data_IF_279536983469
#
_entry.id   IF_279536983469
#
_cell.length_a   1.000
_cell.length_b   1.000
_cell.length_c   1.000
_cell.angle_alpha   90.00
_cell.angle_beta   90.00
_cell.angle_gamma   90.00
#
_symmetry.space_group_name_H-M   'P 1'
#
loop_
_entity.id
_entity.type
_entity.pdbx_description
1 polymer ?
#
# COMPACT_ATOMS: atom_id res chain seq x y z
N UNK A 1 12.77 -16.65 15.10
CA UNK A 1 12.30 -15.58 15.08
C UNK A 1 11.04 -15.49 14.01
N UNK A 2 9.52 -15.17 14.55
CA UNK A 2 8.69 -14.71 14.22
C UNK A 2 8.55 -14.03 12.82
N UNK A 3 7.85 -14.11 11.69
CA UNK A 3 8.67 -13.40 10.26
C UNK A 3 7.74 -12.39 10.73
N UNK A 4 8.73 -11.23 10.31
CA UNK A 4 8.08 -9.99 10.36
C UNK A 4 7.18 -9.58 9.28
N UNK A 5 6.05 -9.35 9.72
CA UNK A 5 4.98 -8.75 8.44
C UNK A 5 5.47 -7.64 7.96
N UNK A 6 6.16 -7.73 6.87
CA UNK A 6 5.90 -6.20 6.15
C UNK A 6 4.79 -5.80 5.53
N UNK A 7 4.68 -4.41 5.31
CA UNK A 7 3.56 -3.79 4.94
C UNK A 7 4.19 -2.85 3.72
N UNK A 8 3.89 -3.24 2.32
CA UNK A 8 4.53 -1.97 1.45
C UNK A 8 3.60 -1.42 0.91
N UNK A 9 2.92 -0.33 0.63
CA UNK A 9 2.46 0.88 0.34
C UNK A 9 2.49 1.37 -0.53
N UNK A 10 2.11 1.31 -1.49
CA UNK A 10 2.15 2.09 -3.27
C UNK A 10 1.94 3.67 -2.88
N UNK A 11 1.53 4.63 -3.73
CA UNK A 11 1.85 6.05 -4.10
C UNK A 11 0.01 6.46 -3.74
N UNK A 12 -0.79 5.92 -4.08
CA UNK A 12 -2.06 6.34 -4.12
C UNK A 12 -3.05 6.03 -3.22
N UNK A 13 -2.63 4.87 -2.21
CA UNK A 13 -3.21 4.73 -1.05
C UNK A 13 -2.17 5.64 -0.22
N UNK A 14 -1.13 5.89 0.10
CA UNK A 14 -0.20 6.15 1.03
C UNK A 14 -0.96 7.59 0.85
N UNK A 15 -1.00 8.46 -0.07
CA UNK A 15 -2.06 10.13 -0.27
C UNK A 15 -3.08 9.89 -0.07
N UNK A 16 -3.80 8.70 0.08
CA UNK A 16 -5.21 9.27 0.55
C UNK A 16 -5.13 8.86 1.91
N UNK A 17 -4.41 8.02 2.83
CA UNK A 17 -4.42 7.77 4.15
C UNK A 17 -3.83 9.60 4.84
N UNK A 18 -2.55 9.56 4.15
CA UNK A 18 -2.15 10.90 4.59
C UNK A 18 -2.78 12.60 4.21
N UNK A 19 -3.75 12.15 3.45
CA UNK A 19 -4.53 13.56 2.93
C UNK A 19 -5.18 14.41 4.42
N UNK A 20 -5.61 13.46 5.41
CA UNK A 20 -6.31 13.82 6.72
C UNK A 20 -5.43 13.13 7.81
N UNK A 21 -5.00 13.93 9.00
CA UNK A 21 -4.25 13.78 10.12
C UNK A 21 -5.49 12.32 10.92
N UNK A 22 -6.29 12.08 10.91
CA UNK A 22 -7.53 11.48 11.50
C UNK A 22 -7.73 9.91 10.46
N UNK A 23 -7.10 9.95 9.20
CA UNK A 23 -6.98 8.92 7.94
C UNK A 23 -5.67 8.24 8.25
N UNK A 24 -4.32 9.08 8.69
CA UNK A 24 -3.31 8.39 9.01
C UNK A 24 -3.67 7.75 10.29
N UNK A 25 -4.18 7.85 10.92
CA UNK A 25 -4.63 6.82 12.63
C UNK A 25 -5.42 5.76 11.69
N UNK A 26 -6.02 5.79 10.86
CA UNK A 26 -7.28 4.38 10.50
C UNK A 26 -5.70 3.72 9.97
N UNK A 27 -4.46 4.11 9.13
CA UNK A 27 -3.93 3.39 8.38
C UNK A 27 -3.14 2.64 9.51
N UNK A 28 -3.05 3.52 10.62
CA UNK A 28 -2.10 2.47 11.82
C UNK A 28 -2.79 1.26 12.51
N UNK A 29 -3.76 1.77 12.70
CA UNK A 29 -4.80 1.01 13.03
C UNK A 29 -4.80 -0.25 12.26
N UNK A 30 -4.91 -0.11 11.22
CA UNK A 30 -5.12 -0.95 9.80
C UNK A 30 -4.03 -1.80 9.11
N UNK A 31 -2.78 -1.55 9.94
CA UNK A 31 -1.50 -2.40 9.58
C UNK A 31 -0.59 -2.98 10.82
N UNK A 32 -0.20 -3.99 10.13
CA UNK A 32 0.39 -4.89 11.57
C UNK A 32 1.67 -4.04 11.92
N UNK A 33 1.84 -3.53 13.19
CA UNK A 33 2.97 -3.02 13.85
C UNK A 33 3.01 -1.45 13.56
N UNK A 34 1.75 -0.84 13.42
CA UNK A 34 1.49 0.46 12.59
C UNK A 34 2.32 1.26 12.18
N UNK A 35 3.64 0.35 11.36
CA UNK A 35 4.59 0.63 10.68
C UNK A 35 4.95 0.24 8.69
N UNK A 36 5.20 0.89 8.05
CA UNK A 36 5.20 0.57 6.78
C UNK A 36 6.45 0.90 6.51
N UNK A 37 6.72 0.24 4.73
CA UNK A 37 7.50 0.96 3.75
C UNK A 37 7.27 1.25 2.60
N UNK A 38 8.02 1.94 1.93
CA UNK A 38 7.58 2.76 0.50
C UNK A 38 8.70 2.47 -0.40
N UNK A 39 8.83 2.03 -1.68
CA UNK A 39 10.15 2.21 -2.49
C UNK A 39 10.68 3.70 -2.73
N UNK A 40 11.57 4.24 -3.14
CA UNK A 40 12.15 5.16 -3.13
C UNK A 40 11.57 6.33 -4.21
N UNK A 41 10.83 5.67 -5.09
CA UNK A 41 10.43 6.31 -6.46
C UNK A 41 8.93 6.19 -5.97
N UNK A 42 8.17 5.68 -5.19
CA UNK A 42 7.01 6.20 -4.57
C UNK A 42 7.01 6.97 -3.41
N UNK A 43 8.14 7.04 -2.87
CA UNK A 43 8.37 8.54 -2.39
C UNK A 43 8.20 10.10 -2.46
N UNK A 44 9.25 9.55 -4.00
CA UNK A 44 9.28 10.81 -4.71
C UNK A 44 8.08 10.92 -5.09
N UNK A 45 7.41 10.19 -5.89
CA UNK A 45 6.00 10.11 -6.33
C UNK A 45 4.68 11.28 -5.36
N UNK A 46 4.66 10.62 -3.62
CA UNK A 46 3.95 11.15 -2.94
C UNK A 46 4.28 12.52 -2.77
N UNK A 47 5.95 13.08 -2.34
CA UNK A 47 5.73 14.00 -2.04
C UNK A 47 5.96 15.23 -3.47
N UNK A 48 6.13 14.86 -4.32
CA UNK A 48 5.63 15.46 -5.71
C UNK A 48 4.04 15.82 -5.86
N UNK A 49 3.29 14.59 -5.74
CA UNK A 49 1.71 15.10 -5.85
C UNK A 49 1.37 15.91 -5.00
N UNK A 50 1.92 15.66 -3.58
CA UNK A 50 1.39 16.50 -2.43
C UNK A 50 1.88 18.21 -2.45
N UNK A 51 2.87 18.78 -3.00
CA UNK A 51 3.41 19.59 -3.70
C UNK A 51 2.57 20.04 -4.98
N UNK A 52 1.97 19.31 -5.41
CA UNK A 52 1.57 20.57 -6.75
C UNK A 52 -0.04 20.16 -6.65
N UNK A 53 -0.40 19.51 -6.00
CA UNK A 53 -2.31 19.10 -5.80
C UNK A 53 -2.50 19.54 -4.25
N UNK A 54 -3.18 20.81 -4.22
CA UNK A 54 -3.63 21.37 -2.63
C UNK A 54 -4.59 20.45 -2.03
N UNK A 55 -5.16 19.38 -2.67
CA UNK A 55 -5.79 18.59 -1.73
C UNK A 55 -4.96 17.17 -1.06
N UNK A 56 -3.36 17.47 -1.89
CA UNK A 56 -2.83 16.62 -0.46
C UNK A 56 -1.91 17.41 -0.03
N UNK A 57 -2.24 18.48 0.40
CA UNK A 57 -1.68 20.00 1.08
C UNK A 57 -0.54 19.24 2.58
N UNK A 58 -1.37 18.23 3.57
CA UNK A 58 -1.44 18.16 3.78
C UNK A 58 0.34 16.84 4.64
N UNK A 59 0.20 16.10 3.59
CA UNK A 59 0.76 15.00 3.47
C UNK A 59 2.32 15.09 3.44
N UNK A 60 2.95 16.18 3.16
CA UNK A 60 4.00 16.72 3.38
C UNK A 60 4.13 16.63 5.16
N UNK A 61 3.31 17.22 5.90
CA UNK A 61 3.55 17.26 7.51
C UNK A 61 3.57 16.28 7.90
N UNK A 62 2.56 15.31 7.35
CA UNK A 62 1.99 13.77 7.73
C UNK A 62 3.59 13.10 7.42
N UNK A 63 4.08 13.12 6.52
CA UNK A 63 4.97 12.30 6.23
C UNK A 63 6.17 12.72 6.80
N UNK A 64 6.64 13.50 6.72
CA UNK A 64 7.63 14.07 8.29
C UNK A 64 7.47 13.61 9.61
N UNK A 65 6.39 13.80 10.20
CA UNK A 65 6.30 13.45 11.49
C UNK A 65 6.27 11.35 11.34
N UNK A 66 5.73 10.70 10.40
CA UNK A 66 6.05 9.61 10.37
C UNK A 66 7.47 9.21 10.11
N UNK A 67 8.34 9.50 8.97
CA UNK A 67 9.57 9.37 9.43
C UNK A 67 10.35 9.85 10.57
N UNK A 68 10.08 10.88 11.25
CA UNK A 68 10.88 11.50 12.68
C UNK A 68 10.13 10.14 13.78
N UNK A 69 8.73 9.42 13.60
CA UNK A 69 7.99 8.14 14.40
C UNK A 69 9.14 6.91 14.08
N UNK A 70 9.93 7.02 12.91
CA UNK A 70 10.00 5.21 12.51
C UNK A 70 9.09 4.87 11.78
N UNK A 71 7.73 5.04 11.33
CA UNK A 71 6.64 4.72 10.93
C UNK A 71 6.57 4.11 9.61
N UNK A 72 7.24 4.99 8.95
CA UNK A 72 7.60 5.03 7.48
C UNK A 72 9.26 4.53 7.40
N UNK A 73 9.61 3.83 6.23
CA UNK A 73 10.88 3.13 5.96
C UNK A 73 10.89 3.37 4.84
N UNK A 74 11.43 3.97 3.52
CA UNK A 74 12.40 4.11 2.28
C UNK A 74 12.89 2.99 2.02
N UNK A 75 12.82 2.16 1.65
CA UNK A 75 13.51 1.43 0.57
C UNK A 75 13.96 1.67 -0.72
N UNK A 76 15.70 1.65 -0.85
CA UNK A 76 16.26 2.36 -2.00
C UNK A 76 15.83 1.39 -3.01
N UNK A 77 15.59 2.04 -4.24
CA UNK A 77 15.46 1.62 -5.72
C UNK A 77 17.03 1.32 -6.57
N UNK A 78 17.77 0.77 -5.94
CA UNK A 78 19.17 0.31 -6.19
C UNK A 78 19.40 -0.59 -7.18
N UNK A 79 20.01 -0.83 -8.06
CA UNK A 79 19.59 -1.66 -9.14
C UNK A 79 20.47 -3.01 -8.29
N UNK A 80 19.47 -3.81 -7.69
CA UNK A 80 20.51 -5.43 -7.07
C UNK A 80 19.91 -6.47 -8.57
N UNK A 81 20.43 -7.46 -8.29
CA UNK A 81 20.32 -8.73 -9.08
C UNK A 81 19.13 -9.44 -8.80
N UNK A 82 18.22 -9.16 -7.46
CA UNK A 82 16.72 -9.85 -7.63
C UNK A 82 16.06 -8.80 -7.43
N UNK A 83 15.82 -7.55 -7.51
CA UNK A 83 14.91 -6.74 -8.15
C UNK A 83 15.15 -6.34 -9.94
N UNK A 84 16.40 -6.33 -10.20
CA UNK A 84 16.74 -6.68 -11.46
C UNK A 84 15.35 -7.95 -12.14
N UNK A 85 15.88 -9.32 -11.97
CA UNK A 85 15.13 -10.47 -12.27
C UNK A 85 13.69 -10.10 -11.96
N UNK A 86 13.27 -9.48 -10.67
CA UNK A 86 11.71 -9.30 -10.74
C UNK A 86 10.94 -8.26 -11.23
N UNK A 87 11.74 -7.11 -11.32
CA UNK A 87 11.29 -6.18 -12.31
C UNK A 87 11.05 -6.47 -13.93
N UNK A 88 12.28 -6.99 -14.53
CA UNK A 88 12.01 -7.82 -15.87
C UNK A 88 10.96 -8.82 -15.81
N UNK A 89 10.54 -9.85 -15.09
CA UNK A 89 9.41 -10.33 -15.05
C UNK A 89 7.99 -9.83 -15.10
N UNK A 90 8.19 -8.65 -14.05
CA UNK A 90 7.32 -7.77 -14.10
C UNK A 90 6.02 -7.35 -15.33
N UNK A 91 7.62 -6.60 -16.10
CA UNK A 91 7.54 -5.88 -17.11
C UNK A 91 7.96 -5.89 -18.42
N UNK A 92 8.86 -6.50 -18.27
CA UNK A 92 9.74 -7.15 -19.48
C UNK A 92 11.19 -6.54 -19.67
N UNK A 93 11.40 -5.32 -18.89
CA UNK A 93 12.54 -4.51 -19.13
C UNK A 93 13.29 -4.89 -18.05
N UNK A 94 14.58 -4.39 -18.46
CA UNK A 94 15.51 -4.35 -17.38
C UNK A 94 16.04 -3.18 -16.19
N UNK A 95 15.81 -3.51 -15.24
CA UNK A 95 15.59 -2.55 -13.65
C UNK A 95 16.15 -0.88 -14.58
N UNK A 96 17.61 -0.94 -15.13
CA UNK A 96 17.83 0.42 -15.23
C UNK A 96 17.26 1.06 -16.04
N UNK A 97 16.95 -0.06 -17.39
CA UNK A 97 15.62 0.65 -18.62
C UNK A 97 14.23 1.13 -17.96
N UNK A 98 14.03 0.32 -16.65
CA UNK A 98 12.72 0.54 -16.11
C UNK A 98 12.66 2.31 -15.56
N UNK A 99 13.92 2.00 -14.56
CA UNK A 99 13.71 3.49 -14.16
C UNK A 99 14.05 4.72 -14.90
N UNK A 100 14.37 4.64 -16.09
CA UNK A 100 14.35 5.70 -17.41
C UNK A 100 13.01 5.98 -17.64
N UNK A 101 11.81 5.40 -16.86
CA UNK A 101 10.38 5.12 -17.51
C UNK A 101 9.63 5.94 -16.03
N UNK A 102 9.49 7.01 -16.33
CA UNK A 102 8.20 7.47 -15.00
C UNK A 102 7.23 6.80 -15.17
N UNK A 103 6.33 6.47 -16.07
CA UNK A 103 4.93 5.95 -16.25
C UNK A 103 5.11 4.59 -15.39
N UNK A 104 4.19 4.47 -14.34
CA UNK A 104 3.97 3.47 -13.14
C UNK A 104 5.25 2.86 -12.85
N UNK A 105 6.01 3.63 -12.72
CA UNK A 105 7.44 3.20 -11.94
C UNK A 105 7.19 2.56 -10.37
N UNK A 106 6.21 3.66 -10.01
CA UNK A 106 6.22 3.63 -8.14
C UNK A 106 5.84 2.16 -7.91
N UNK A 107 4.65 1.95 -8.92
CA UNK A 107 3.70 1.00 -8.84
C UNK A 107 4.58 -0.67 -8.83
N UNK A 108 5.32 -0.70 -10.01
CA UNK A 108 6.19 -1.52 -10.25
C UNK A 108 7.77 -1.98 -9.37
N UNK A 109 8.08 -0.84 -8.98
CA UNK A 109 9.02 -1.05 -7.90
C UNK A 109 8.69 -1.78 -6.32
N UNK A 110 7.03 -0.90 -6.11
CA UNK A 110 6.39 -1.17 -4.80
C UNK A 110 6.72 -2.97 -4.69
N UNK A 111 5.44 -3.61 -6.47
CA UNK A 111 5.63 -4.91 -6.53
C UNK A 111 7.13 -5.62 -6.38
N UNK A 112 7.74 -5.17 -7.09
CA UNK A 112 9.09 -5.73 -6.93
C UNK A 112 9.76 -5.48 -5.45
N UNK A 113 9.50 -4.97 -4.69
CA UNK A 113 10.03 -5.22 -3.61
C UNK A 113 9.28 -6.27 -2.51
N UNK A 114 8.30 -6.09 -2.38
CA UNK A 114 7.12 -7.08 -1.81
C UNK A 114 7.46 -8.51 -2.51
N UNK A 115 7.91 -8.33 -3.90
CA UNK A 115 8.19 -10.31 -4.23
C UNK A 115 9.93 -10.59 -3.57
N UNK A 116 10.70 -9.64 -3.82
CA UNK A 116 11.88 -10.13 -3.14
C UNK A 116 11.77 -10.49 -1.79
N UNK A 117 11.11 -9.69 -0.77
CA UNK A 117 10.98 -9.64 0.39
C UNK A 117 10.07 -11.07 0.95
N UNK A 118 9.18 -11.40 -0.23
CA UNK A 118 8.42 -12.66 0.07
C UNK A 118 9.45 -13.99 -0.24
N UNK A 119 10.14 -13.81 -1.26
CA UNK A 119 11.25 -14.81 -1.70
C UNK A 119 12.36 -15.06 -0.82
N UNK A 120 12.54 -14.48 0.10
CA UNK A 120 13.77 -14.32 0.97
C UNK A 120 12.94 -14.76 2.41
N UNK A 121 11.60 -14.82 2.77
CA UNK A 121 10.98 -15.62 3.29
C UNK A 121 10.21 -14.85 4.41
N UNK A 122 10.06 -13.81 3.92
CA UNK A 122 9.05 -12.93 4.61
C UNK A 122 7.51 -12.83 4.57
N UNK A 123 6.30 -12.62 5.22
CA UNK A 123 5.47 -12.53 5.25
C UNK A 123 4.83 -10.81 4.55
N UNK A 124 4.49 -10.97 3.56
CA UNK A 124 4.32 -9.14 3.24
C UNK A 124 3.18 -8.98 2.70
N UNK A 125 2.86 -8.15 3.19
CA UNK A 125 1.50 -7.07 2.27
C UNK A 125 1.89 -6.29 1.49
N UNK A 126 1.14 -6.33 -0.01
CA UNK A 126 1.15 -4.67 -0.60
C UNK A 126 -0.11 -4.01 -0.77
N UNK A 127 0.13 -2.93 -0.27
CA UNK A 127 -1.44 -1.99 -0.58
C UNK A 127 -1.18 -1.20 -1.88
N UNK A 128 -1.95 -1.68 -2.73
CA UNK A 128 -1.53 -1.26 -4.00
C UNK A 128 -3.89 -0.93 -4.31
N UNK A 129 -3.79 0.27 -4.77
CA UNK A 129 -5.26 0.23 -5.07
C UNK A 129 -5.76 0.69 -6.92
N UNK A 130 -5.08 1.00 -7.53
CA UNK A 130 -4.90 0.38 -9.28
C UNK A 130 -4.93 -0.76 -9.95
N UNK A 131 -6.65 -0.68 -10.54
CA UNK A 131 -6.74 -1.81 -11.18
C UNK A 131 -5.44 -2.79 -11.71
N UNK A 132 -4.67 -2.21 -12.50
CA UNK A 132 -3.44 -2.61 -13.31
C UNK A 132 -2.24 -3.25 -12.28
N UNK A 133 -2.10 -2.47 -11.40
CA UNK A 133 -1.32 -2.82 -10.18
C UNK A 133 -2.04 -3.78 -9.48
N UNK A 134 -3.22 -4.01 -9.27
CA UNK A 134 -3.33 -5.00 -8.35
C UNK A 134 -3.17 -6.47 -9.02
N UNK A 135 -3.48 -6.02 -10.54
CA UNK A 135 -3.78 -7.53 -11.51
C UNK A 135 -1.75 -7.58 -11.34
N UNK A 136 -1.36 -7.16 -11.57
CA UNK A 136 -0.02 -7.22 -11.38
C UNK A 136 0.53 -7.82 -10.66
N UNK A 137 0.14 -7.32 -9.07
CA UNK A 137 0.72 -8.00 -7.54
C UNK A 137 -0.30 -9.40 -8.06
N UNK A 138 -1.17 -9.62 -7.91
CA UNK A 138 -2.20 -10.56 -7.87
C UNK A 138 -1.15 -11.72 -8.89
N UNK A 139 -0.91 -11.50 -10.13
CA UNK A 139 -0.23 -12.05 -10.84
C UNK A 139 1.13 -12.90 -10.37
N UNK A 140 2.14 -11.85 -9.59
CA UNK A 140 2.86 -12.54 -8.78
C UNK A 140 2.92 -13.11 -7.92
N UNK A 141 1.82 -13.11 -6.90
CA UNK A 141 1.53 -13.74 -6.03
C UNK A 141 1.16 -15.35 -6.06
N UNK A 142 0.38 -15.41 -7.78
CA UNK A 142 0.53 -17.10 -8.10
C UNK A 142 1.66 -17.16 -8.55
N UNK A 143 2.57 -16.65 -9.31
CA UNK A 143 3.72 -16.91 -9.20
C UNK A 143 4.38 -17.56 -8.36
N UNK A 144 4.83 -17.10 -7.28
CA UNK A 144 5.40 -16.85 -6.27
C UNK A 144 4.73 -18.38 -5.50
N UNK A 145 3.54 -18.67 -5.16
CA UNK A 145 2.77 -19.83 -4.48
C UNK A 145 3.39 -20.98 -5.53
N UNK A 146 3.18 -20.82 -7.18
CA UNK A 146 3.94 -22.34 -8.22
C UNK A 146 4.79 -22.41 -8.03
N UNK A 147 5.71 -21.09 -7.35
CA UNK A 147 7.57 -21.75 -6.88
C UNK A 147 7.77 -22.09 -5.59
N UNK A 148 6.38 -22.59 -5.02
CA UNK A 148 6.24 -23.39 -4.00
C UNK A 148 5.75 -22.47 -2.49
N UNK A 149 5.90 -20.77 -2.87
CA UNK A 149 6.17 -19.85 -1.44
C UNK A 149 5.12 -20.60 -0.65
N UNK A 150 4.56 -20.35 0.81
CA UNK A 150 3.34 -20.56 1.30
C UNK A 150 2.18 -19.78 0.79
N UNK A 151 1.10 -20.16 0.90
CA UNK A 151 -0.13 -19.09 0.60
C UNK A 151 -0.05 -18.09 1.97
N UNK A 152 -0.07 -16.98 1.45
CA UNK A 152 0.14 -15.75 2.16
C UNK A 152 1.34 -14.84 2.45
N UNK A 153 2.76 -15.40 1.54
CA UNK A 153 4.08 -14.76 1.76
C UNK A 153 3.72 -13.58 1.16
N UNK A 154 3.25 -13.45 0.20
CA UNK A 154 2.72 -12.16 -0.62
C UNK A 154 1.49 -11.94 -0.52
N UNK A 155 0.03 -11.19 0.33
CA UNK A 155 -1.07 -10.48 0.57
C UNK A 155 -0.91 -9.21 -0.61
N UNK A 156 -2.20 -9.51 -1.20
CA UNK A 156 -2.43 -7.83 -1.84
C UNK A 156 -3.63 -7.44 -1.16
N UNK A 157 -3.65 -5.91 -1.00
CA UNK A 157 -4.74 -5.33 0.03
C UNK A 157 -5.33 -4.11 -0.79
N UNK A 158 -5.55 -3.67 -0.59
CA UNK A 158 -7.18 -2.58 -0.89
C UNK A 158 -7.06 -1.70 0.01
N UNK A 159 -6.70 -0.29 -0.32
CA UNK A 159 -7.88 0.32 0.48
C UNK A 159 -8.94 0.04 1.65
N UNK A 160 -9.90 -0.41 1.15
CA UNK A 160 -11.01 -0.94 1.81
C UNK A 160 -10.55 -2.23 2.74
N UNK A 161 -9.26 -3.08 2.24
CA UNK A 161 -8.75 -3.94 3.41
C UNK A 161 -8.19 -3.78 4.81
N UNK A 162 -7.55 -2.24 4.41
CA UNK A 162 -6.76 -1.09 5.53
C UNK A 162 -8.06 -1.25 6.52
N UNK A 163 -8.90 -0.37 5.72
CA UNK A 163 -9.90 0.47 6.94
C UNK A 163 -10.78 -1.39 7.21
N UNK A 164 -11.17 -2.61 6.75
CA UNK A 164 -11.79 -3.26 7.57
C UNK A 164 -11.07 -3.73 8.56
N UNK A 165 -9.79 -4.40 8.00
CA UNK A 165 -8.26 -4.08 9.54
C UNK A 165 -8.58 -3.30 10.60
N UNK A 166 -8.64 -2.11 10.64
CA UNK A 166 -9.13 -0.60 10.89
C UNK A 166 -10.22 -0.55 12.24
N UNK A 167 -11.38 -1.22 11.68
CA UNK A 167 -12.36 -1.76 11.89
C UNK A 167 -12.35 -2.52 13.05
N UNK A 168 -11.62 -3.66 12.43
CA UNK A 168 -11.22 -4.75 13.83
C UNK A 168 -10.59 -4.69 14.63
N UNK A 169 -9.51 -3.90 14.23
CA UNK A 169 -8.82 -2.99 15.30
C UNK A 169 -9.38 -2.08 16.47
N UNK A 170 -10.81 -2.02 16.08
CA UNK A 170 -11.62 -0.52 17.01
C UNK A 170 -10.81 0.66 16.64
N UNK A 171 -10.66 0.73 15.86
CA UNK A 171 -9.91 2.16 14.92
C UNK A 171 -10.61 3.13 16.12
N UNK A 172 -10.47 4.32 16.91
CA UNK A 172 -11.23 5.56 17.21
C UNK A 172 -11.76 6.38 16.66
N UNK A 173 -11.45 6.62 14.87
CA UNK A 173 -11.67 7.33 13.95
C UNK A 173 -12.80 6.62 13.37
N UNK A 174 -13.20 5.21 12.98
CA UNK A 174 -14.41 4.71 12.59
C UNK A 174 -14.86 4.08 14.03
N UNK A 175 -15.58 4.81 13.78
CA UNK A 175 -16.92 4.43 15.16
C UNK A 175 -18.19 3.73 15.38
N UNK A 176 -18.69 3.43 14.38
CA UNK A 176 -20.09 3.10 13.04
C UNK A 176 -19.60 3.16 11.45
N UNK A 177 -20.82 2.15 11.44
CA UNK A 177 -20.84 2.44 9.47
C UNK A 177 -21.16 3.22 9.59
N UNK A 178 -21.97 4.29 9.88
CA UNK A 178 -22.13 5.98 9.55
C UNK A 178 -20.91 6.75 9.20
N UNK A 179 -19.87 6.59 10.27
CA UNK A 179 -18.14 7.26 10.35
C UNK A 179 -17.98 6.86 8.75
N UNK A 180 -17.73 5.33 8.93
CA UNK A 180 -16.82 4.67 7.80
C UNK A 180 -17.46 5.07 6.56
N UNK A 181 -18.87 5.37 6.14
CA UNK A 181 -19.64 5.49 4.79
C UNK A 181 -19.22 7.24 4.49
N UNK A 182 -19.05 7.81 5.44
CA UNK A 182 -18.39 8.86 5.66
C UNK A 182 -17.09 9.51 5.36
N UNK A 183 -16.18 8.94 5.80
CA UNK A 183 -14.99 8.95 5.74
C UNK A 183 -14.22 8.06 3.96
N UNK A 184 -14.68 6.95 3.83
CA UNK A 184 -15.12 6.30 2.10
C UNK A 184 -15.59 7.13 1.33
N UNK A 185 -16.51 7.87 1.30
CA UNK A 185 -16.83 8.74 0.66
C UNK A 185 -16.45 10.33 0.20
N UNK A 186 -15.68 10.74 1.42
CA UNK A 186 -14.14 11.71 1.48
C UNK A 186 -13.38 11.15 0.72
N UNK A 187 -12.53 9.47 1.37
CA UNK A 187 -11.42 9.33 0.24
C UNK A 187 -11.77 9.10 -1.15
N UNK A 188 -13.03 9.15 -1.73
CA UNK A 188 -12.97 8.77 -3.27
C UNK A 188 -13.47 10.37 -3.66
N UNK A 189 -13.31 11.42 -3.20
CA UNK A 189 -13.08 12.90 -3.45
C UNK A 189 -11.98 13.12 -3.86
N UNK A 190 -10.94 12.05 -3.58
CA UNK A 190 -9.29 12.22 -3.44
C UNK A 190 -8.75 11.40 -4.78
N UNK A 191 -9.64 10.37 -4.36
CA UNK A 191 -8.93 9.37 -5.38
C UNK A 191 -10.29 8.62 -6.14
N UNK A 192 -10.71 8.46 -7.56
CA UNK A 192 -11.11 8.09 -8.50
C UNK A 192 -11.00 6.59 -8.31
N UNK A 193 -10.22 5.84 -8.36
CA UNK A 193 -9.87 4.66 -8.04
C UNK A 193 -10.23 3.62 -6.96
N UNK A 194 -11.24 4.56 -5.99
CA UNK A 194 -11.57 3.81 -5.10
C UNK A 194 -13.06 3.44 -5.77
N UNK A 195 -13.20 2.35 -5.33
CA UNK A 195 -14.62 1.70 -6.09
C UNK A 195 -15.94 2.57 -5.43
N UNK A 196 -17.17 2.07 -5.44
CA UNK A 196 -18.25 1.97 -4.69
C UNK A 196 -18.43 1.37 -3.30
N UNK A 197 -18.81 1.75 -2.04
CA UNK A 197 -18.61 1.62 -1.14
C UNK A 197 -19.21 -0.02 -1.14
N UNK A 198 -20.68 0.07 -1.65
CA UNK A 198 -21.32 -0.97 -2.13
C UNK A 198 -20.24 -2.37 -3.01
N UNK A 199 -19.29 -2.06 -3.44
CA UNK A 199 -18.44 -3.41 -4.11
C UNK A 199 -17.25 -3.29 -3.62
N UNK A 200 -17.16 -3.07 -2.07
CA UNK A 200 -16.49 -3.49 -1.14
C UNK A 200 -17.11 -4.54 -0.04
N UNK A 201 -16.44 -5.19 0.91
CA UNK A 201 -16.76 -5.78 1.98
C UNK A 201 -16.92 -4.47 3.46
N UNK A 202 -17.02 -3.38 3.01
CA UNK A 202 -17.07 -2.82 4.29
C UNK A 202 -18.26 -2.48 5.08
N UNK A 203 -19.32 -2.71 4.50
CA UNK A 203 -20.43 -3.08 4.88
C UNK A 203 -21.10 -4.25 5.42
N UNK A 204 -20.23 -5.38 4.95
CA UNK A 204 -20.86 -6.46 6.11
C UNK A 204 -21.01 -6.69 7.61
N UNK A 205 -22.09 -7.40 7.68
CA UNK A 205 -22.58 -7.55 8.81
C UNK A 205 -21.40 -8.36 10.02
N UNK A 206 -21.04 -9.33 9.72
CA UNK A 206 -19.38 -10.05 10.53
C UNK A 206 -17.85 -9.22 10.59
N UNK A 207 -18.03 -7.96 9.73
CA UNK A 207 -17.03 -6.57 9.82
C UNK A 207 -17.52 -6.15 11.36
N UNK A 208 -18.52 -5.62 11.29
CA UNK A 208 -19.21 -5.23 13.22
C UNK A 208 -19.56 -5.80 13.75
N UNK A 209 -19.72 -7.38 13.60
CA UNK A 209 -20.41 -7.65 15.01
C UNK A 209 -19.23 -8.88 15.95
N UNK A 210 -17.74 -8.23 15.44
CA UNK A 210 -16.59 -9.06 16.68
C UNK A 210 -16.11 -8.04 17.41
#
# INVERSE_FOLDING_TARGET
>A
MKPQHGVIIDAGPVLNFLARKDWTRILYSGIPGGSFSVPATVEEEVLRKAHADRRFAAVTNQWTKLKNANRVHVLPDEVTAELNVVVQDICGLSMPKRLGTPKDLGETMAIAHAVVLAEQGHDVAIVIQERDGSKAALREQRRLIRLGLPQGSLAVWSVADVLAFAVAAHCPTIRDQTSLIRIWREMRAYDDALPQISETRLLDQDLWES
#
